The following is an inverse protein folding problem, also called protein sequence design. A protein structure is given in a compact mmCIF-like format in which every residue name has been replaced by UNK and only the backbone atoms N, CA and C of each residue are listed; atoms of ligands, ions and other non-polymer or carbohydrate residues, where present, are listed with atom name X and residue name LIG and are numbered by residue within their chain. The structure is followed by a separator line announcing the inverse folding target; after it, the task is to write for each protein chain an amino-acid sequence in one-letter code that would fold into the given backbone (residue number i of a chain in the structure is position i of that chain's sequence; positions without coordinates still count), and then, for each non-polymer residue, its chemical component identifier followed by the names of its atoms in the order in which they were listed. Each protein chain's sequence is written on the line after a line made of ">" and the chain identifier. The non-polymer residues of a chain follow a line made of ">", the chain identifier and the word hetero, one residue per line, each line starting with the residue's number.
data_IF_261112518992
#
_entry.id   IF_261112518992
#
_cell.length_a   1.000
_cell.length_b   1.000
_cell.length_c   1.000
_cell.angle_alpha   90.00
_cell.angle_beta   90.00
_cell.angle_gamma   90.00
#
_symmetry.space_group_name_H-M   'P 1'
#
loop_
_entity.id
_entity.type
_entity.pdbx_description
1 polymer ?
#
# COMPACT_ATOMS: atom_id res chain seq x y z
N UNK A 1 -21.96 -20.05 -14.27
CA UNK A 1 -20.70 -18.83 -14.52
C UNK A 1 -20.76 -17.66 -14.59
N UNK A 2 -21.80 -16.93 -14.88
CA UNK A 2 -22.11 -15.38 -14.80
C UNK A 2 -22.23 -15.27 -12.62
N UNK A 3 -22.61 -16.11 -11.84
CA UNK A 3 -22.97 -15.46 -10.77
C UNK A 3 -21.03 -15.83 -10.18
N UNK A 4 -20.98 -16.64 -10.42
CA UNK A 4 -19.15 -16.63 -9.78
C UNK A 4 -18.38 -15.71 -10.65
N UNK A 5 -18.47 -15.25 -11.81
CA UNK A 5 -17.43 -14.07 -12.22
C UNK A 5 -17.71 -12.57 -11.55
N UNK A 6 -19.22 -12.57 -11.54
CA UNK A 6 -19.70 -11.46 -10.76
C UNK A 6 -19.28 -11.49 -8.73
N UNK A 7 -19.32 -12.73 -8.62
CA UNK A 7 -18.96 -12.65 -7.19
C UNK A 7 -17.09 -12.73 -7.44
N UNK A 8 -15.70 -13.21 -8.12
CA UNK A 8 -14.80 -12.96 -8.07
C UNK A 8 -14.04 -11.78 -8.69
N UNK A 9 -15.14 -10.76 -9.11
CA UNK A 9 -15.26 -9.81 -9.78
C UNK A 9 -15.14 -8.20 -8.40
N UNK A 10 -16.62 -8.63 -7.65
CA UNK A 10 -16.23 -7.75 -5.83
C UNK A 10 -15.14 -8.20 -5.41
N UNK A 11 -14.83 -9.40 -5.61
CA UNK A 11 -13.37 -9.69 -4.73
C UNK A 11 -11.95 -8.64 -4.95
N UNK A 12 -11.97 -8.79 -6.41
CA UNK A 12 -11.21 -8.34 -6.85
C UNK A 12 -11.10 -6.89 -6.85
N UNK A 13 -12.28 -6.24 -6.57
CA UNK A 13 -12.40 -4.70 -6.23
C UNK A 13 -11.89 -4.79 -4.66
N UNK A 14 -12.08 -5.67 -4.03
CA UNK A 14 -11.14 -5.70 -2.45
C UNK A 14 -9.58 -5.69 -2.58
N UNK A 15 -9.48 -6.73 -3.58
CA UNK A 15 -7.92 -7.00 -3.80
C UNK A 15 -7.48 -6.24 -3.99
N UNK A 16 -7.59 -5.15 -5.09
CA UNK A 16 -7.23 -3.70 -5.80
C UNK A 16 -7.11 -2.53 -4.44
N UNK A 17 -7.70 -2.85 -4.15
CA UNK A 17 -8.32 -1.39 -2.59
C UNK A 17 -6.61 -1.84 -1.37
N UNK A 18 -6.74 -2.96 -1.43
CA UNK A 18 -5.35 -3.33 -0.33
C UNK A 18 -4.56 -2.99 -0.90
N UNK A 19 -4.16 -3.61 -2.25
CA UNK A 19 -3.34 -3.25 -3.41
C UNK A 19 -2.51 -1.71 -3.37
N UNK A 20 -3.78 -1.09 -3.43
CA UNK A 20 -3.68 0.80 -3.41
C UNK A 20 -3.21 1.50 -1.69
N UNK A 21 -3.87 0.70 -0.96
CA UNK A 21 -3.47 1.09 0.82
C UNK A 21 -1.91 0.67 0.89
N UNK A 22 -1.34 -0.05 0.22
CA UNK A 22 0.52 0.01 0.54
C UNK A 22 0.98 0.75 -0.22
N UNK A 23 0.40 1.20 -1.95
CA UNK A 23 1.07 2.29 -2.15
C UNK A 23 0.63 3.47 -2.09
N UNK A 24 -0.17 3.82 -1.18
CA UNK A 24 -0.73 5.07 -0.33
C UNK A 24 0.23 4.84 0.90
N UNK A 25 0.76 4.19 1.81
CA UNK A 25 1.49 3.82 2.61
C UNK A 25 2.68 4.89 2.03
N UNK A 26 3.70 3.90 1.48
CA UNK A 26 4.67 4.15 0.69
C UNK A 26 4.42 5.77 0.03
N UNK A 27 4.08 5.90 -1.22
CA UNK A 27 3.56 6.76 -1.71
C UNK A 27 2.92 8.13 -1.70
N UNK A 28 2.61 8.52 0.13
CA UNK A 28 1.11 9.28 0.87
C UNK A 28 0.14 9.20 0.40
N UNK A 29 0.10 9.11 -0.79
CA UNK A 29 -1.29 9.23 -1.67
C UNK A 29 -1.14 8.24 -2.81
N UNK A 30 -2.47 7.71 -3.13
CA UNK A 30 -2.74 6.98 -4.71
C UNK A 30 -4.14 7.65 -5.04
N UNK A 31 -3.93 7.82 -6.66
CA UNK A 31 -3.21 7.95 -7.44
C UNK A 31 -1.88 8.28 -7.70
N UNK A 32 -1.64 9.56 -7.44
CA UNK A 32 -0.45 10.47 -7.42
C UNK A 32 0.39 10.66 -6.57
N UNK A 33 1.40 9.39 -6.51
CA UNK A 33 2.22 9.23 -5.47
C UNK A 33 3.03 10.59 -5.25
N UNK A 34 3.36 11.13 -3.93
CA UNK A 34 4.30 12.39 -3.53
C UNK A 34 5.19 12.14 -2.77
N UNK A 35 5.90 10.80 -3.06
CA UNK A 35 7.39 10.26 -2.45
C UNK A 35 8.37 10.44 -3.54
N UNK A 36 8.38 10.44 -4.55
CA UNK A 36 9.43 10.66 -5.62
C UNK A 36 10.27 11.55 -5.53
N UNK A 37 11.44 11.91 -5.35
CA UNK A 37 12.46 13.17 -5.44
C UNK A 37 13.59 12.65 -7.05
N UNK A 38 14.12 13.47 -7.16
CA UNK A 38 15.38 13.40 -8.01
C UNK A 38 16.10 12.62 -7.15
N UNK A 39 16.61 11.27 -7.62
CA UNK A 39 18.22 11.02 -6.74
C UNK A 39 17.30 9.78 -5.71
N UNK A 40 16.16 9.85 -5.94
CA UNK A 40 16.06 8.66 -4.66
C UNK A 40 14.64 8.74 -4.58
N UNK A 41 14.02 8.61 -2.95
CA UNK A 41 12.35 8.68 -2.20
C UNK A 41 12.54 9.35 -1.32
N UNK A 42 11.63 10.32 -1.08
CA UNK A 42 11.32 10.99 0.06
C UNK A 42 11.17 10.69 1.77
N UNK A 43 11.09 9.05 1.51
CA UNK A 43 10.15 8.56 2.84
C UNK A 43 11.80 8.28 3.64
N UNK A 44 11.38 9.05 4.77
CA UNK A 44 12.47 9.01 6.40
C UNK A 44 12.27 7.69 6.48
N UNK A 45 13.60 6.81 6.13
CA UNK A 45 13.37 5.62 6.90
C UNK A 45 14.36 5.63 8.15
N UNK A 46 12.75 5.20 9.60
CA UNK A 46 13.88 5.10 10.40
C UNK A 46 12.96 4.50 11.47
N UNK A 47 13.47 2.68 11.83
CA UNK A 47 12.99 2.24 12.57
C UNK A 47 12.47 2.85 14.28
N UNK A 48 12.71 3.46 14.96
CA UNK A 48 12.26 4.27 15.79
C UNK A 48 11.80 5.06 16.31
N UNK A 49 11.83 6.24 15.14
CA UNK A 49 11.47 7.41 14.66
C UNK A 49 9.58 7.20 15.21
N UNK A 50 8.95 8.62 15.44
CA UNK A 50 7.72 8.57 15.47
C UNK A 50 7.11 9.44 14.56
N UNK A 51 6.44 8.87 13.52
CA UNK A 51 5.78 9.44 11.87
C UNK A 51 6.41 9.33 10.94
N UNK A 52 7.71 8.33 10.86
CA UNK A 52 8.84 8.27 9.66
C UNK A 52 8.44 6.55 9.36
N UNK A 53 8.63 6.15 8.53
CA UNK A 53 9.10 4.85 8.07
C UNK A 53 9.68 4.12 9.13
N UNK A 54 8.72 3.69 9.88
CA UNK A 54 9.38 2.63 11.44
C UNK A 54 8.55 1.53 10.89
N UNK A 55 8.98 0.39 12.01
CA UNK A 55 8.57 -0.98 12.12
C UNK A 55 7.17 -1.86 12.04
N UNK A 56 6.24 -0.65 12.51
CA UNK A 56 4.91 -0.79 12.66
C UNK A 56 4.65 -0.44 11.02
N UNK A 57 4.92 0.67 10.06
CA UNK A 57 4.48 0.87 9.22
C UNK A 57 4.48 -0.42 7.48
N UNK A 58 6.69 -0.54 8.23
CA UNK A 58 6.54 -1.89 7.58
C UNK A 58 5.81 -3.23 7.88
N UNK A 59 5.64 -3.45 9.25
CA UNK A 59 4.40 -4.92 9.00
C UNK A 59 3.28 -4.23 8.64
N UNK A 60 2.93 -3.22 8.97
CA UNK A 60 1.96 -3.11 7.56
C UNK A 60 1.48 -3.95 6.57
N UNK A 61 2.53 -3.13 6.11
CA UNK A 61 2.54 -3.67 4.35
C UNK A 61 3.12 -4.95 3.82
N UNK A 62 3.54 -5.59 5.24
CA UNK A 62 3.55 -6.64 5.18
C UNK A 62 2.40 -7.65 5.01
N UNK A 63 1.56 -7.46 6.00
CA UNK A 63 0.24 -8.33 6.42
C UNK A 63 -0.55 -7.76 5.26
N UNK A 64 -0.87 -6.94 4.46
CA UNK A 64 -1.78 -6.16 3.08
C UNK A 64 -1.00 -7.30 2.27
N UNK A 65 0.17 -7.52 1.94
CA UNK A 65 0.81 -8.42 0.81
C UNK A 65 0.44 -10.30 0.95
N UNK A 66 0.09 -10.73 2.03
CA UNK A 66 0.20 -11.90 2.22
C UNK A 66 -1.56 -12.47 2.64
N UNK A 67 -2.26 -11.66 2.67
CA UNK A 67 -3.46 -12.12 2.17
C UNK A 67 -4.25 -12.37 0.54
#
# INVERSE_FOLDING_TARGET
>A
MNLIAVAHYLQALECQRDANRVVALLGGKTPHIQNLAVGGVANPINLDGLGVLNLERLMYIKSSSTN
#
